data_IF_500837984806
#
_entry.id   IF_500837984806
#
_cell.length_a   1.000
_cell.length_b   1.000
_cell.length_c   1.000
_cell.angle_alpha   90.00
_cell.angle_beta   90.00
_cell.angle_gamma   90.00
#
_symmetry.space_group_name_H-M   'P 1'
#
loop_
_entity.id
_entity.type
_entity.pdbx_description
1 polymer ?
#
# COMPACT_ATOMS: atom_id res chain seq x y z
N UNK A 1 -8.41 -13.50 5.67
CA UNK A 1 -7.85 -13.22 6.67
C UNK A 1 -6.20 -12.86 6.66
N UNK A 2 -5.73 -11.52 5.75
CA UNK A 2 -4.52 -11.46 5.18
C UNK A 2 -3.21 -10.93 6.40
N UNK A 3 -1.96 -10.92 6.31
CA UNK A 3 -1.11 -10.11 7.37
C UNK A 3 -0.99 -8.83 6.95
N UNK A 4 -1.02 -7.61 7.77
CA UNK A 4 -1.06 -6.57 8.24
C UNK A 4 0.33 -6.22 8.05
N UNK A 5 0.88 -5.19 7.84
CA UNK A 5 2.58 -4.75 8.35
C UNK A 5 2.03 -3.21 8.82
N UNK A 6 3.29 -2.75 9.67
CA UNK A 6 2.82 -1.34 9.94
C UNK A 6 4.10 -0.34 9.81
N UNK A 7 3.80 0.57 9.40
CA UNK A 7 5.37 1.37 9.31
C UNK A 7 5.43 2.14 10.31
N UNK A 8 6.52 2.10 11.27
CA UNK A 8 6.62 2.75 12.40
C UNK A 8 8.07 3.29 12.18
N UNK A 9 8.36 4.50 13.07
CA UNK A 9 9.88 5.22 13.24
C UNK A 9 9.34 6.51 13.78
N UNK A 10 10.32 7.15 13.98
CA UNK A 10 10.43 8.53 14.95
C UNK A 10 9.60 9.66 14.37
N UNK A 11 9.24 11.02 15.23
CA UNK A 11 8.22 11.76 14.28
C UNK A 11 9.04 12.25 13.50
N UNK A 12 8.02 12.91 12.30
CA UNK A 12 9.07 13.89 10.88
C UNK A 12 9.74 12.99 10.22
N UNK A 13 9.95 11.41 10.22
CA UNK A 13 10.97 10.91 8.91
C UNK A 13 10.49 10.33 7.85
N UNK A 14 8.85 11.42 7.63
CA UNK A 14 8.74 10.98 6.20
C UNK A 14 7.74 9.62 6.17
N UNK A 15 7.22 9.00 7.19
CA UNK A 15 6.29 7.99 7.35
C UNK A 15 5.46 8.02 6.53
N UNK A 16 4.61 9.32 6.40
CA UNK A 16 3.20 9.60 5.78
C UNK A 16 3.43 10.16 4.51
N UNK A 17 4.54 10.54 4.38
CA UNK A 17 5.29 10.63 2.54
C UNK A 17 5.50 9.11 2.07
N UNK A 18 5.85 8.41 2.22
CA UNK A 18 5.84 6.54 2.15
C UNK A 18 5.16 6.13 2.32
N UNK A 19 4.00 6.34 3.14
CA UNK A 19 2.44 5.40 3.22
C UNK A 19 1.95 6.29 1.76
N UNK A 20 1.89 7.56 1.22
CA UNK A 20 0.97 8.29 0.55
C UNK A 20 1.91 7.61 -1.02
N UNK A 21 3.15 7.82 -0.66
CA UNK A 21 3.60 6.99 -2.40
C UNK A 21 3.32 5.99 -2.36
N UNK A 22 3.32 4.77 -1.18
CA UNK A 22 2.40 3.62 -1.32
C UNK A 22 1.15 3.28 -1.73
N UNK A 23 -0.14 4.12 -1.41
CA UNK A 23 -0.98 4.07 -1.85
C UNK A 23 -1.74 4.77 -2.57
N UNK A 24 -1.08 5.91 -2.68
CA UNK A 24 -1.48 7.02 -3.66
C UNK A 24 -2.81 7.50 -2.60
N UNK A 25 -2.88 7.22 -1.70
CA UNK A 25 -4.42 7.41 -0.75
C UNK A 25 -4.45 9.22 -0.02
N UNK A 26 -3.44 9.82 -0.91
CA UNK A 26 -3.70 11.51 -0.42
C UNK A 26 -3.88 11.86 1.33
N UNK A 27 -3.46 11.22 1.91
CA UNK A 27 -3.08 11.29 3.47
C UNK A 27 -2.52 13.04 4.20
N UNK A 28 -3.69 13.53 4.56
CA UNK A 28 -2.28 15.04 4.90
C UNK A 28 -1.73 14.55 5.92
N UNK A 29 -0.42 15.47 5.56
CA UNK A 29 0.66 14.73 7.01
C UNK A 29 0.60 15.63 7.94
N UNK A 30 -0.90 16.23 8.55
CA UNK A 30 -1.11 17.01 9.66
C UNK A 30 -0.99 16.15 10.73
N UNK A 31 -0.39 16.71 12.00
CA UNK A 31 -0.66 15.90 13.21
C UNK A 31 -1.92 16.39 13.60
N UNK A 32 -3.06 15.98 14.18
CA UNK A 32 -3.86 16.35 14.95
C UNK A 32 -3.62 15.64 15.81
N UNK A 33 -3.61 16.34 17.07
CA UNK A 33 -3.56 16.10 18.99
C UNK A 33 -4.77 16.24 19.22
N UNK A 34 -4.94 15.18 19.96
CA UNK A 34 -6.34 14.75 20.58
C UNK A 34 -7.59 13.97 19.73
N UNK A 35 -7.37 13.39 18.50
CA UNK A 35 -8.40 12.93 17.95
C UNK A 35 -7.77 11.21 17.82
N UNK A 36 -8.88 10.08 18.34
CA UNK A 36 -8.47 9.05 17.89
C UNK A 36 -8.30 8.72 16.31
N UNK A 37 -6.98 8.75 15.50
CA UNK A 37 -6.90 8.70 14.46
C UNK A 37 -6.85 6.99 14.19
N UNK A 38 -7.63 6.36 13.28
CA UNK A 38 -7.93 5.13 13.34
C UNK A 38 -6.77 5.07 11.93
N UNK A 39 -6.15 3.83 12.21
CA UNK A 39 -4.80 3.97 11.62
C UNK A 39 -5.27 3.93 10.04
N UNK A 40 -4.54 4.47 9.21
CA UNK A 40 -4.53 4.94 7.93
C UNK A 40 -4.21 3.18 7.36
N UNK A 41 -5.14 2.77 6.63
CA UNK A 41 -4.81 1.26 5.80
C UNK A 41 -5.12 1.32 4.22
N UNK A 42 -3.62 0.78 3.88
CA UNK A 42 -3.79 0.93 2.74
C UNK A 42 -3.32 -0.03 2.12
N UNK A 43 -3.64 -0.74 0.71
CA UNK A 43 -3.08 -1.94 0.22
C UNK A 43 -2.67 -1.73 -1.16
N UNK A 44 -1.81 -2.41 -1.30
CA UNK A 44 -0.46 -1.94 -2.58
C UNK A 44 -0.48 -3.39 -3.48
N UNK A 45 -0.76 -3.58 -4.30
CA UNK A 45 -0.55 -4.93 -5.28
C UNK A 45 1.10 -5.23 -5.10
N UNK A 46 1.35 -6.57 -5.00
CA UNK A 46 2.91 -6.92 -4.99
C UNK A 46 3.10 -7.40 -6.24
N UNK A 47 4.24 -6.64 -6.64
CA UNK A 47 4.59 -6.71 -8.00
C UNK A 47 5.36 -8.19 -8.58
N UNK A 48 4.41 -9.13 -9.31
CA UNK A 48 5.66 -10.24 -10.10
C UNK A 48 5.50 -10.26 -11.20
N UNK A 49 7.01 -9.93 -11.85
CA UNK A 49 6.92 -10.58 -13.24
C UNK A 49 6.98 -11.85 -13.58
N UNK A 50 6.30 -12.83 -12.93
CA UNK A 50 6.07 -14.26 -13.37
C UNK A 50 4.76 -14.17 -13.68
N UNK A 51 3.87 -13.23 -13.36
CA UNK A 51 2.53 -13.21 -13.51
C UNK A 51 2.63 -12.47 -14.89
N UNK A 52 3.10 -11.33 -15.47
CA UNK A 52 3.15 -11.09 -16.60
C UNK A 52 3.69 -11.85 -18.17
N UNK A 53 4.67 -12.82 -17.54
CA UNK A 53 4.93 -13.95 -18.44
C UNK A 53 4.00 -15.17 -18.26
N UNK A 54 3.17 -14.90 -17.72
CA UNK A 54 2.16 -16.30 -17.75
C UNK A 54 0.98 -15.59 -18.70
N UNK A 55 0.78 -14.11 -18.15
CA UNK A 55 -0.07 -13.65 -19.18
C UNK A 55 -0.01 -13.95 -20.70
N UNK A 56 1.69 -13.58 -20.91
CA UNK A 56 2.00 -13.66 -22.66
C UNK A 56 1.48 -15.22 -22.90
N UNK A 57 1.64 -16.13 -22.39
CA UNK A 57 1.20 -17.49 -22.39
C UNK A 57 0.09 -17.67 -23.04
N UNK A 58 -0.74 -17.69 -22.19
CA UNK A 58 -2.61 -18.17 -22.18
C UNK A 58 -3.29 -16.76 -21.84
N UNK A 59 -3.25 -15.71 -22.43
CA UNK A 59 -3.27 -14.40 -22.86
C UNK A 59 -5.04 -14.37 -21.92
N UNK A 60 -5.03 -14.32 -20.62
CA UNK A 60 -6.24 -14.32 -19.89
C UNK A 60 -7.17 -12.96 -20.16
N UNK A 61 -8.18 -13.24 -19.83
CA UNK A 61 -9.32 -12.20 -20.23
C UNK A 61 -9.24 -10.64 -18.94
N UNK A 62 -8.15 -11.59 -17.82
CA UNK A 62 -8.02 -10.29 -16.69
C UNK A 62 -6.22 -11.08 -15.70
N UNK A 63 -6.33 -10.24 -15.78
CA UNK A 63 -4.50 -10.10 -14.64
C UNK A 63 -5.02 -10.03 -13.18
N UNK A 64 -4.88 -10.75 -11.89
CA UNK A 64 -5.59 -10.23 -11.21
C UNK A 64 -4.20 -10.09 -9.81
N UNK A 65 -3.44 -9.49 -9.86
CA UNK A 65 -2.31 -8.95 -8.66
C UNK A 65 -2.82 -9.38 -7.11
N UNK A 66 -1.59 -10.00 -6.73
CA UNK A 66 -2.43 -10.70 -5.07
C UNK A 66 -2.33 -8.86 -4.32
N UNK A 67 -2.50 -8.80 -3.14
CA UNK A 67 -2.86 -7.40 -2.36
C UNK A 67 -2.13 -7.71 -0.69
#
# INVERSE_FOLDING_TARGET
MGFKCGIVGLPNVGKSTLFNALTRAGIQAENYPFCTIDPNVGVVPVPDARMDKLAAIVNPQRVLPTT
#
